data_IF_118146683457
#
_entry.id   IF_118146683457
#
_cell.length_a   1.000
_cell.length_b   1.000
_cell.length_c   1.000
_cell.angle_alpha   90.00
_cell.angle_beta   90.00
_cell.angle_gamma   90.00
#
_symmetry.space_group_name_H-M   'P 1'
#
loop_
_entity.id
_entity.type
_entity.pdbx_description
1 polymer ?
#
# COMPACT_ATOMS: atom_id res chain seq x y z
N UNK A 1 4.23 -10.56 -24.36
CA UNK A 1 3.02 -10.83 -24.51
C UNK A 1 2.73 -10.92 -25.75
N UNK A 2 1.32 -12.00 -25.74
CA UNK A 2 0.59 -12.92 -27.23
C UNK A 2 0.64 -11.37 -27.88
N UNK A 3 0.52 -11.46 -29.34
CA UNK A 3 0.46 -10.49 -30.36
C UNK A 3 -0.89 -10.39 -30.29
N UNK A 4 -1.89 -10.81 -29.93
CA UNK A 4 -3.26 -10.72 -29.49
C UNK A 4 -4.04 -9.60 -28.42
N UNK A 5 -3.03 -9.70 -27.39
CA UNK A 5 -3.19 -8.25 -26.40
C UNK A 5 -2.52 -7.43 -26.53
N UNK A 6 -3.62 -5.78 -27.02
CA UNK A 6 -2.98 -4.91 -27.46
C UNK A 6 -3.19 -3.89 -25.68
N UNK A 7 -2.02 -3.32 -25.49
CA UNK A 7 -2.17 -2.37 -24.53
C UNK A 7 -3.27 -1.11 -24.46
N UNK A 8 -4.30 -1.34 -23.84
CA UNK A 8 -5.08 -0.34 -23.60
C UNK A 8 -4.33 1.32 -22.47
N UNK A 9 -4.51 1.91 -23.63
CA UNK A 9 -3.31 3.22 -23.07
C UNK A 9 -2.48 3.03 -23.55
N UNK A 10 -1.28 4.00 -23.43
CA UNK A 10 -0.36 4.50 -23.59
C UNK A 10 1.16 4.57 -22.02
N UNK A 11 0.37 4.59 -21.31
CA UNK A 11 1.27 4.58 -20.22
C UNK A 11 0.43 3.78 -18.81
N UNK A 12 0.98 3.55 -17.78
CA UNK A 12 0.60 2.49 -17.01
C UNK A 12 0.53 3.63 -15.90
N UNK A 13 -0.10 3.02 -14.80
CA UNK A 13 -0.52 3.95 -13.47
C UNK A 13 1.14 4.26 -12.90
N UNK A 14 1.72 3.43 -12.62
CA UNK A 14 3.27 3.72 -12.32
C UNK A 14 4.46 4.20 -13.31
N UNK A 15 3.71 4.27 -14.71
CA UNK A 15 4.33 5.26 -15.30
C UNK A 15 3.91 6.50 -14.61
N UNK A 16 2.69 6.86 -14.63
CA UNK A 16 2.34 8.29 -13.77
C UNK A 16 3.37 8.81 -12.62
N UNK A 17 3.14 7.82 -12.22
CA UNK A 17 3.36 7.63 -10.10
C UNK A 17 5.15 8.30 -10.71
N UNK A 18 5.72 7.29 -11.79
CA UNK A 18 7.26 7.78 -11.56
C UNK A 18 7.26 8.87 -11.93
N UNK A 19 7.12 10.00 -12.59
CA UNK A 19 6.63 11.07 -12.89
C UNK A 19 6.29 12.24 -11.83
N UNK A 20 5.77 11.59 -10.67
CA UNK A 20 5.54 13.05 -9.60
C UNK A 20 6.61 12.72 -8.45
N UNK A 21 6.17 14.37 -8.08
CA UNK A 21 6.63 14.73 -6.78
C UNK A 21 6.60 13.96 -5.51
N UNK A 22 6.50 12.69 -5.52
CA UNK A 22 5.50 12.34 -4.26
C UNK A 22 5.92 12.64 -3.06
N UNK A 23 6.87 13.29 -2.59
CA UNK A 23 7.53 13.47 -1.34
C UNK A 23 7.72 12.39 -0.36
N UNK A 24 7.89 11.30 -1.09
CA UNK A 24 8.30 9.79 -0.52
C UNK A 24 8.98 8.93 -1.45
N UNK A 25 9.88 8.37 -0.33
CA UNK A 25 10.82 7.27 -1.11
C UNK A 25 9.76 6.16 -2.21
N UNK A 26 10.17 6.04 -3.25
CA UNK A 26 9.35 4.89 -4.05
C UNK A 26 10.71 4.35 -5.02
N UNK A 27 10.31 2.91 -4.71
CA UNK A 27 10.97 1.67 -4.95
C UNK A 27 10.87 1.40 -6.71
N UNK A 28 11.96 2.03 -7.43
CA UNK A 28 11.30 1.38 -8.77
C UNK A 28 11.60 -0.14 -9.40
N UNK A 29 10.94 -1.05 -9.03
CA UNK A 29 11.07 -2.08 -9.23
C UNK A 29 10.81 -2.35 -10.45
N UNK A 30 10.07 -2.41 -11.37
CA UNK A 30 9.66 -2.49 -12.85
C UNK A 30 11.32 -2.17 -13.35
N UNK A 31 12.18 -1.12 -13.60
CA UNK A 31 12.95 -0.76 -14.18
C UNK A 31 14.01 -2.10 -13.84
N UNK A 32 14.20 -2.10 -12.29
CA UNK A 32 15.01 -3.10 -11.83
C UNK A 32 14.74 -4.58 -12.11
N UNK A 33 13.81 -4.97 -12.14
CA UNK A 33 13.34 -6.38 -12.79
C UNK A 33 13.39 -6.12 -14.33
N UNK A 34 13.60 -5.68 -15.08
CA UNK A 34 13.78 -5.56 -16.37
C UNK A 34 15.29 -5.48 -17.02
N UNK A 35 15.99 -5.16 -15.90
CA UNK A 35 17.07 -4.71 -16.37
C UNK A 35 17.81 -5.99 -15.70
N UNK A 36 17.72 -6.68 -14.56
CA UNK A 36 17.89 -8.32 -13.86
C UNK A 36 17.38 -9.13 -14.91
N UNK A 37 16.42 -9.40 -15.82
CA UNK A 37 15.92 -10.09 -16.82
C UNK A 37 16.64 -10.07 -18.18
N UNK A 38 17.73 -9.11 -18.29
CA UNK A 38 18.80 -9.25 -19.58
C UNK A 38 19.64 -10.13 -18.98
N UNK A 39 20.02 -10.32 -17.82
CA UNK A 39 21.38 -11.14 -17.27
C UNK A 39 21.02 -12.53 -16.86
N UNK A 40 20.00 -12.32 -16.17
CA UNK A 40 19.65 -13.85 -15.03
C UNK A 40 18.92 -14.54 -16.58
N UNK A 41 19.60 -15.53 -16.23
CA UNK A 41 19.31 -17.02 -17.58
C UNK A 41 18.17 -17.63 -17.27
N UNK A 42 17.80 -17.17 -15.20
CA UNK A 42 16.52 -18.00 -14.81
C UNK A 42 15.41 -17.01 -14.95
N UNK A 43 14.02 -17.36 -14.99
CA UNK A 43 13.18 -16.50 -14.88
C UNK A 43 12.49 -15.82 -13.71
N UNK A 44 12.55 -14.46 -13.82
CA UNK A 44 11.71 -13.55 -12.31
C UNK A 44 10.65 -13.80 -12.01
N UNK A 45 9.51 -14.40 -12.68
CA UNK A 45 8.23 -14.87 -12.46
C UNK A 45 7.99 -16.12 -12.60
N UNK A 46 6.96 -16.38 -12.30
CA UNK A 46 6.20 -17.89 -12.13
C UNK A 46 5.89 -17.71 -13.63
N UNK A 47 5.90 -19.12 -14.76
CA UNK A 47 4.78 -19.11 -15.40
C UNK A 47 3.01 -19.10 -15.51
N UNK A 48 2.89 -20.04 -14.22
CA UNK A 48 1.49 -20.07 -14.37
C UNK A 48 1.11 -19.87 -12.94
N UNK A 49 1.70 -18.43 -12.45
CA UNK A 49 1.15 -17.93 -11.78
C UNK A 49 1.65 -16.37 -11.48
N UNK A 50 0.68 -15.52 -10.89
CA UNK A 50 0.25 -14.26 -11.14
C UNK A 50 1.86 -13.27 -10.24
N UNK A 51 2.36 -14.12 -9.04
CA UNK A 51 3.59 -13.76 -8.84
C UNK A 51 5.09 -13.80 -9.12
N UNK A 52 5.90 -12.78 -8.80
CA UNK A 52 7.44 -13.38 -9.02
C UNK A 52 7.78 -14.63 -8.66
N UNK A 53 8.96 -15.24 -8.78
CA UNK A 53 9.35 -16.48 -8.13
C UNK A 53 10.51 -15.44 -7.37
N UNK A 54 11.35 -16.73 -6.29
CA UNK A 54 11.69 -16.38 -5.48
C UNK A 54 13.20 -15.80 -5.34
N UNK A 55 13.82 -15.84 -7.18
CA UNK A 55 14.46 -14.52 -7.38
C UNK A 55 14.23 -13.05 -7.75
N UNK A 56 13.14 -12.63 -8.55
CA UNK A 56 11.95 -11.72 -8.14
C UNK A 56 12.12 -11.51 -6.78
N UNK A 57 11.75 -11.71 -6.24
CA UNK A 57 12.07 -11.49 -4.83
C UNK A 57 12.70 -10.69 -4.29
N UNK A 58 13.73 -11.64 -4.61
CA UNK A 58 15.06 -11.12 -3.96
C UNK A 58 15.63 -10.01 -4.69
N UNK A 59 15.60 -9.63 -5.61
CA UNK A 59 15.83 -8.34 -6.40
C UNK A 59 15.08 -7.45 -5.31
N UNK A 60 13.95 -7.53 -5.65
CA UNK A 60 12.96 -6.55 -5.06
C UNK A 60 13.38 -6.08 -3.39
N UNK A 61 13.65 -7.36 -2.68
CA UNK A 61 14.22 -7.50 -1.35
C UNK A 61 15.60 -6.34 -1.44
N UNK A 62 16.50 -6.76 -2.26
CA UNK A 62 17.67 -6.31 -2.78
C UNK A 62 17.81 -4.60 -3.07
N UNK A 63 16.88 -4.04 -4.00
CA UNK A 63 16.56 -3.10 -4.07
C UNK A 63 15.83 -2.05 -2.89
N UNK A 64 14.80 -2.67 -2.13
CA UNK A 64 14.31 -2.42 -0.74
C UNK A 64 15.49 -2.03 0.20
N UNK A 65 16.74 -2.87 0.65
CA UNK A 65 17.61 -2.76 1.36
C UNK A 65 18.40 -1.35 1.14
N UNK A 66 18.92 -1.37 -0.11
CA UNK A 66 19.63 -0.51 -0.92
C UNK A 66 18.45 1.02 -0.85
N UNK A 67 17.30 0.92 -1.17
CA UNK A 67 17.00 2.07 -0.48
C UNK A 67 16.71 2.84 0.94
N UNK A 68 16.65 1.65 1.77
CA UNK A 68 16.42 2.34 3.60
C UNK A 68 18.27 2.10 3.75
N UNK A 69 18.72 2.11 2.55
CA UNK A 69 20.51 2.39 3.45
C UNK A 69 21.01 1.01 4.13
N UNK A 70 20.51 0.38 4.34
CA UNK A 70 20.95 -1.05 5.31
C UNK A 70 21.47 -2.07 4.80
N UNK A 71 21.91 -2.89 5.92
CA UNK A 71 23.19 -3.70 4.68
C UNK A 71 22.10 -5.48 4.85
N UNK A 72 22.75 -5.46 3.35
CA UNK A 72 21.54 -6.78 2.40
C UNK A 72 22.37 -7.86 3.16
N UNK A 73 21.70 -9.03 2.82
CA UNK A 73 22.09 -10.10 2.85
C UNK A 73 23.16 -10.44 1.61
N UNK A 74 24.22 -11.11 1.48
CA UNK A 74 25.27 -11.40 0.60
C UNK A 74 24.71 -12.88 -0.21
N UNK A 75 23.39 -12.60 -1.15
CA UNK A 75 22.83 -13.33 -2.00
C UNK A 75 23.51 -14.51 -2.81
N UNK A 76 24.94 -13.76 -3.22
CA UNK A 76 25.69 -14.06 -4.29
C UNK A 76 26.80 -15.13 -3.36
N UNK A 77 26.51 -15.02 -2.08
CA UNK A 77 27.34 -16.59 -1.61
C UNK A 77 26.42 -17.30 -1.36
N UNK A 78 24.87 -17.75 -1.22
CA UNK A 78 24.44 -18.34 -1.69
C UNK A 78 24.08 -19.71 -2.01
N UNK A 79 23.82 -20.87 -1.85
CA UNK A 79 23.32 -21.85 -2.32
C UNK A 79 21.95 -21.61 -3.07
N UNK A 80 21.57 -21.87 -4.16
CA UNK A 80 20.35 -21.72 -5.02
C UNK A 80 20.06 -23.34 -4.97
N UNK A 81 18.57 -23.47 -4.50
CA UNK A 81 18.02 -24.98 -4.72
C UNK A 81 16.61 -24.71 -5.78
N UNK A 82 17.13 -25.49 -6.81
CA UNK A 82 15.84 -25.15 -7.66
C UNK A 82 14.95 -26.65 -7.08
N UNK A 83 13.54 -26.53 -7.37
CA UNK A 83 12.50 -27.42 -6.82
C UNK A 83 11.60 -27.44 -7.96
N UNK A 84 10.60 -28.51 -8.28
CA UNK A 84 9.65 -28.47 -8.77
C UNK A 84 8.21 -28.97 -8.08
N UNK A 85 8.32 -27.91 -7.15
CA UNK A 85 7.04 -27.98 -5.97
C UNK A 85 6.30 -26.65 -5.70
N UNK A 86 6.23 -25.55 -6.30
CA UNK A 86 4.78 -24.60 -6.91
C UNK A 86 3.82 -24.70 -7.54
N UNK A 87 3.08 -25.20 -6.80
CA UNK A 87 1.76 -24.93 -7.86
C UNK A 87 1.22 -23.54 -8.12
N UNK A 88 1.41 -22.91 -9.32
CA UNK A 88 0.29 -21.58 -9.77
C UNK A 88 -0.80 -21.41 -9.95
N UNK A 89 -1.08 -20.18 -9.06
CA UNK A 89 -2.68 -19.91 -8.55
C UNK A 89 -3.59 -19.74 -10.28
N UNK A 90 -2.90 -19.42 -11.15
CA UNK A 90 -3.36 -18.76 -12.85
C UNK A 90 -3.94 -20.00 -13.11
N UNK A 91 -2.73 -21.18 -13.04
CA UNK A 91 -2.82 -23.06 -13.58
C UNK A 91 -3.86 -23.60 -13.11
N UNK A 92 -4.07 -22.65 -11.41
CA UNK A 92 -5.45 -23.72 -10.36
C UNK A 92 -6.61 -23.07 -10.94
N UNK A 93 -6.61 -22.18 -11.37
CA UNK A 93 -7.84 -21.15 -11.18
C UNK A 93 -8.29 -21.44 -12.70
N UNK A 94 -7.79 -22.24 -13.84
CA UNK A 94 -7.92 -22.94 -15.38
C UNK A 94 -7.90 -24.02 -15.18
N UNK A 95 -7.51 -24.71 -14.41
CA UNK A 95 -7.48 -26.34 -13.88
C UNK A 95 -7.55 -26.57 -12.70
N UNK A 96 -8.27 -26.34 -12.14
CA UNK A 96 -8.03 -26.72 -10.46
C UNK A 96 -8.23 -28.19 -9.76
N UNK A 97 -8.69 -29.18 -10.94
CA UNK A 97 -8.79 -30.56 -10.77
C UNK A 97 -6.75 -31.26 -11.48
N UNK A 98 -5.95 -30.22 -11.52
CA UNK A 98 -4.71 -30.27 -12.03
C UNK A 98 -3.75 -30.16 -11.63
N UNK A 99 -2.73 -30.91 -10.80
CA UNK A 99 -1.73 -30.26 -9.78
C UNK A 99 -1.24 -30.07 -10.85
N UNK A 100 -0.22 -28.58 -11.82
CA UNK A 100 1.17 -28.60 -12.41
C UNK A 100 1.88 -28.31 -11.58
N UNK A 101 3.23 -28.31 -11.44
CA UNK A 101 4.08 -27.84 -10.32
C UNK A 101 5.32 -27.53 -11.51
N UNK A 102 5.50 -25.90 -11.11
CA UNK A 102 6.82 -25.27 -12.05
C UNK A 102 7.96 -25.78 -10.99
N UNK A 103 8.76 -24.71 -11.56
CA UNK A 103 10.24 -24.69 -10.62
C UNK A 103 10.19 -23.42 -9.94
N UNK A 104 10.49 -23.62 -8.59
CA UNK A 104 10.95 -22.35 -7.58
C UNK A 104 12.26 -22.55 -7.00
N UNK A 105 12.78 -21.67 -6.92
CA UNK A 105 14.40 -21.00 -6.47
C UNK A 105 14.40 -21.26 -4.72
N UNK A 106 15.39 -21.38 -4.02
CA UNK A 106 15.51 -21.18 -3.02
C UNK A 106 16.88 -21.23 -2.33
N UNK A 107 17.08 -19.17 -2.01
CA UNK A 107 18.27 -19.19 -1.12
C UNK A 107 18.67 -20.04 -0.13
N UNK A 108 19.65 -20.74 0.39
CA UNK A 108 19.91 -21.47 1.46
C UNK A 108 20.11 -20.05 2.62
N UNK A 109 19.10 -19.92 3.18
CA UNK A 109 19.36 -18.57 4.32
C UNK A 109 19.61 -19.15 5.60
N UNK A 110 20.24 -18.01 6.17
CA UNK A 110 20.88 -18.19 7.72
C UNK A 110 19.95 -19.17 8.60
N UNK A 111 18.31 -18.93 8.37
CA UNK A 111 17.03 -18.97 9.09
C UNK A 111 17.56 -18.28 10.68
N UNK A 112 18.05 -17.64 10.62
CA UNK A 112 18.16 -17.17 11.87
C UNK A 112 17.40 -16.60 12.87
N UNK A 113 16.30 -16.30 12.20
CA UNK A 113 14.87 -15.73 12.48
C UNK A 113 13.36 -16.96 13.09
N UNK A 114 12.97 -16.12 13.81
CA UNK A 114 11.31 -17.02 14.74
C UNK A 114 10.32 -16.10 14.21
N UNK A 115 9.29 -16.49 14.13
CA UNK A 115 8.01 -16.67 14.37
C UNK A 115 7.62 -16.37 15.71
N UNK A 116 7.12 -15.17 15.94
CA UNK A 116 6.78 -14.73 17.79
C UNK A 116 5.63 -16.23 17.76
N UNK A 117 4.65 -16.23 16.91
CA UNK A 117 3.57 -17.07 16.72
C UNK A 117 3.44 -18.03 15.52
N UNK A 118 3.26 -19.26 15.75
CA UNK A 118 2.85 -20.52 14.67
C UNK A 118 2.45 -19.89 13.54
N UNK A 119 2.62 -20.08 12.41
CA UNK A 119 1.91 -19.43 11.17
C UNK A 119 1.33 -20.55 10.52
N UNK A 120 0.67 -20.54 9.48
CA UNK A 120 -0.04 -21.70 9.08
C UNK A 120 0.43 -21.16 7.79
N UNK A 121 0.69 -20.31 7.25
CA UNK A 121 1.02 -19.90 5.59
C UNK A 121 1.65 -18.87 5.56
N UNK A 122 2.42 -18.34 4.89
CA UNK A 122 2.97 -16.68 4.09
C UNK A 122 1.46 -16.03 3.84
N UNK A 123 0.49 -16.20 3.81
CA UNK A 123 -0.73 -16.39 3.44
C UNK A 123 -1.54 -15.37 4.55
N UNK A 124 -0.89 -15.94 5.73
CA UNK A 124 -1.28 -15.53 7.24
C UNK A 124 -1.73 -13.73 7.28
N UNK A 125 -2.75 -13.11 7.37
CA UNK A 125 -3.11 -11.75 7.30
C UNK A 125 -2.39 -10.95 8.45
N UNK A 126 -1.88 -11.17 9.78
CA UNK A 126 -0.48 -10.98 10.16
C UNK A 126 0.77 -11.69 10.46
N UNK A 127 1.73 -11.80 10.60
CA UNK A 127 2.94 -12.30 10.71
C UNK A 127 4.08 -11.53 11.61
N UNK A 128 4.85 -11.94 12.19
CA UNK A 128 5.35 -11.46 13.13
C UNK A 128 6.82 -12.37 13.30
N UNK A 129 7.82 -11.89 13.34
CA UNK A 129 9.25 -12.60 12.86
C UNK A 129 10.21 -11.65 13.80
N UNK A 130 10.71 -12.06 14.75
CA UNK A 130 12.04 -11.47 15.40
C UNK A 130 13.62 -12.75 15.32
N UNK A 131 13.97 -11.64 15.10
CA UNK A 131 16.16 -11.99 14.71
C UNK A 131 17.04 -11.08 15.62
N UNK A 132 17.56 -11.63 17.05
CA UNK A 132 17.53 -11.45 17.77
C UNK A 132 19.58 -10.87 17.40
N UNK A 133 19.68 -11.31 16.40
CA UNK A 133 21.43 -11.10 15.69
C UNK A 133 21.34 -9.69 14.57
N UNK A 134 19.93 -9.25 14.60
CA UNK A 134 19.66 -7.95 13.82
C UNK A 134 19.28 -6.89 14.97
N UNK A 135 19.45 -5.22 14.05
CA UNK A 135 18.43 -4.34 14.62
C UNK A 135 17.75 -3.72 13.98
N UNK A 136 16.80 -2.78 13.89
CA UNK A 136 15.82 -2.24 13.39
C UNK A 136 14.49 -2.87 13.62
N UNK A 137 12.91 -2.02 13.35
CA UNK A 137 11.96 -2.30 13.63
C UNK A 137 11.05 -2.22 12.94
N UNK A 138 10.68 -2.87 11.80
CA UNK A 138 9.67 -2.48 10.40
C UNK A 138 7.94 -2.97 10.90
N UNK A 139 7.18 -1.81 9.85
CA UNK A 139 6.22 -2.83 9.73
C UNK A 139 6.09 -2.49 7.90
N UNK A 140 5.59 -4.09 7.75
CA UNK A 140 5.15 -4.24 6.29
C UNK A 140 4.07 -4.12 5.99
N UNK A 141 2.92 -3.13 5.26
CA UNK A 141 1.77 -3.19 4.68
C UNK A 141 2.23 -4.00 3.53
N UNK A 142 1.17 -5.10 2.76
CA UNK A 142 1.59 -5.61 1.76
C UNK A 142 0.23 -6.27 1.23
N UNK A 143 0.68 -7.29 0.08
CA UNK A 143 -0.44 -7.76 -0.44
C UNK A 143 0.76 -9.53 -0.77
N UNK A 144 0.22 -10.12 -1.22
CA UNK A 144 0.29 -11.29 -1.38
C UNK A 144 1.72 -11.58 -2.04
N UNK A 145 2.52 -10.84 -2.93
CA UNK A 145 3.83 -10.15 -3.78
C UNK A 145 5.04 -10.29 -2.39
N UNK A 146 4.82 -9.49 -1.43
CA UNK A 146 5.66 -10.12 -0.21
C UNK A 146 5.56 -11.14 0.44
N UNK A 147 4.56 -11.81 -0.04
CA UNK A 147 5.22 -13.51 0.97
C UNK A 147 6.14 -13.95 0.22
N UNK A 148 7.23 -13.88 -0.86
CA UNK A 148 7.92 -14.03 -0.76
C UNK A 148 9.49 -13.39 -0.24
N UNK A 149 9.31 -12.13 0.34
CA UNK A 149 10.28 -11.14 0.78
C UNK A 149 10.34 -11.78 2.47
N UNK A 150 9.14 -12.39 2.54
CA UNK A 150 9.55 -12.42 4.44
C UNK A 150 10.53 -13.03 5.03
N UNK A 151 11.31 -14.44 4.18
CA UNK A 151 12.17 -14.83 4.84
C UNK A 151 13.23 -14.16 4.69
N UNK A 152 13.54 -13.04 3.51
CA UNK A 152 14.90 -12.03 3.49
C UNK A 152 14.77 -11.04 4.36
N UNK A 153 13.37 -9.96 4.34
CA UNK A 153 13.25 -9.33 5.41
C UNK A 153 13.25 -9.56 6.58
N UNK A 154 12.96 -10.88 7.24
CA UNK A 154 13.05 -11.42 8.54
C UNK A 154 14.59 -11.93 8.79
N UNK A 155 15.19 -11.97 8.20
CA UNK A 155 16.88 -12.40 8.38
C UNK A 155 17.08 -10.82 8.57
N UNK A 156 16.73 -9.64 8.03
CA UNK A 156 17.57 -8.34 7.82
C UNK A 156 17.40 -7.46 8.92
N UNK A 157 16.19 -7.60 9.98
CA UNK A 157 15.86 -7.24 10.60
C UNK A 157 15.38 -7.51 12.28
N UNK A 158 15.77 -6.69 13.36
CA UNK A 158 15.33 -7.23 14.43
C UNK A 158 14.12 -7.67 14.72
N UNK A 159 13.11 -7.43 14.26
CA UNK A 159 11.69 -7.35 14.30
C UNK A 159 10.94 -6.45 13.30
N UNK A 160 10.10 -7.78 12.51
CA UNK A 160 9.26 -7.29 12.02
C UNK A 160 7.61 -7.81 11.75
N UNK A 161 6.56 -6.77 11.27
CA UNK A 161 5.54 -7.03 11.77
C UNK A 161 4.77 -6.64 10.40
N UNK A 162 4.36 -7.83 9.72
CA UNK A 162 3.75 -8.20 7.75
C UNK A 162 2.55 -7.78 8.39
N UNK A 163 1.80 -7.23 7.44
CA UNK A 163 0.34 -6.85 7.99
C UNK A 163 -0.25 -7.15 6.05
N UNK A 164 -1.64 -7.52 5.92
CA UNK A 164 -2.18 -7.93 5.10
C UNK A 164 -3.23 -7.13 5.31
N UNK A 165 -4.08 -6.77 6.43
CA UNK A 165 -4.78 -6.00 6.85
C UNK A 165 -5.33 -4.56 5.92
N UNK A 166 -6.46 -4.44 5.12
CA UNK A 166 -6.74 -3.14 4.28
C UNK A 166 -7.97 -2.70 5.02
N UNK A 167 -8.21 -1.49 5.27
CA UNK A 167 -6.99 -0.37 5.18
C UNK A 167 -5.80 -0.17 5.83
N UNK A 168 -4.91 0.63 5.80
CA UNK A 168 -3.65 0.31 6.41
C UNK A 168 -3.86 0.88 8.05
N UNK A 169 -3.59 0.32 8.92
CA UNK A 169 -3.42 1.05 10.20
C UNK A 169 -2.45 1.69 10.92
N UNK A 170 -2.14 2.94 10.22
CA UNK A 170 -1.15 3.16 10.53
C UNK A 170 -0.98 4.09 12.16
N UNK A 171 -1.81 3.49 13.24
CA UNK A 171 -1.49 4.18 14.32
C UNK A 171 -0.76 2.86 14.97
N UNK A 172 -0.54 1.97 14.28
CA UNK A 172 0.32 0.58 14.79
C UNK A 172 1.67 1.07 15.03
N UNK A 173 2.06 2.07 14.06
CA UNK A 173 3.48 2.51 14.13
C UNK A 173 4.41 2.46 15.10
N UNK A 174 3.62 3.67 16.06
CA UNK A 174 3.99 4.11 17.15
C UNK A 174 3.85 2.66 18.42
N UNK A 175 2.54 1.81 18.23
CA UNK A 175 2.69 0.93 19.71
C UNK A 175 3.26 -0.22 19.51
N UNK A 176 4.01 -0.71 17.74
CA UNK A 176 4.78 -1.41 17.56
C UNK A 176 6.29 -0.95 17.43
N UNK A 177 6.38 0.54 17.88
CA UNK A 177 7.78 1.09 17.80
C UNK A 177 8.34 1.15 16.59
N UNK A 178 7.74 0.48 15.06
CA UNK A 178 8.31 0.46 14.38
C UNK A 178 9.23 1.94 13.84
N UNK A 179 10.69 1.64 13.44
CA UNK A 179 11.26 3.22 12.62
C UNK A 179 11.51 2.98 11.53
N UNK A 180 11.11 1.98 10.56
CA UNK A 180 10.60 1.86 9.03
C UNK A 180 9.27 1.38 8.62
N UNK A 181 8.90 1.80 7.96
CA UNK A 181 7.43 1.58 7.04
C UNK A 181 7.38 1.75 5.89
N UNK A 182 7.24 0.40 5.17
CA UNK A 182 7.30 -0.17 4.21
C UNK A 182 5.81 -0.28 3.58
N UNK A 183 5.52 0.06 2.81
CA UNK A 183 4.07 -0.48 1.75
C UNK A 183 4.63 -1.04 0.66
N UNK A 184 4.02 -2.37 -0.10
CA UNK A 184 4.49 -3.32 -0.59
C UNK A 184 3.08 -3.45 -1.28
N UNK A 185 2.90 -3.23 -2.79
CA UNK A 185 1.64 -3.04 -3.31
C UNK A 185 1.74 -3.59 -4.90
N UNK A 186 1.17 -4.60 -5.76
CA UNK A 186 1.29 -4.54 -7.04
C UNK A 186 0.39 -3.26 -7.60
N UNK A 187 1.11 -3.17 -8.81
CA UNK A 187 0.33 -2.49 -9.44
C UNK A 187 -0.78 -2.15 -9.42
N UNK A 188 -1.66 -3.27 -9.98
CA UNK A 188 -3.06 -3.57 -10.01
C UNK A 188 -4.36 -3.07 -8.94
N UNK A 189 -3.25 -2.85 -7.66
CA UNK A 189 -4.30 -2.82 -6.34
C UNK A 189 -3.69 -1.39 -6.06
N UNK A 190 -3.35 -0.72 -7.32
CA UNK A 190 -2.65 1.01 -6.50
C UNK A 190 -4.30 1.48 -6.60
N UNK A 191 -5.40 1.38 -6.90
CA UNK A 191 -6.62 2.21 -6.92
C UNK A 191 -7.23 1.71 -5.95
N UNK A 192 -6.90 0.66 -4.97
CA UNK A 192 -7.66 0.02 -3.48
C UNK A 192 -6.93 1.29 -2.19
N UNK A 193 -5.96 1.74 -2.27
CA UNK A 193 -5.35 3.34 -1.46
C UNK A 193 -6.21 4.33 -1.94
N UNK A 194 -7.17 4.18 -2.96
CA UNK A 194 -8.02 5.84 -3.49
C UNK A 194 -9.19 5.31 -2.92
N UNK A 195 -9.82 3.94 -2.64
CA UNK A 195 -11.04 3.59 -2.25
C UNK A 195 -11.58 3.27 -0.79
N UNK A 196 -9.92 3.30 -0.08
CA UNK A 196 -10.90 2.95 1.49
C UNK A 196 -9.30 4.20 2.45
N UNK A 197 -9.85 4.61 2.92
CA UNK A 197 -9.67 5.48 4.29
C UNK A 197 -8.48 4.68 4.90
N UNK A 198 -6.96 5.28 5.26
CA UNK A 198 -6.60 4.56 6.10
C UNK A 198 -6.54 4.81 7.76
N UNK A 199 -6.38 3.94 8.07
CA UNK A 199 -6.55 4.23 9.90
C UNK A 199 -5.50 4.73 10.36
N UNK A 200 -5.67 6.60 10.30
CA UNK A 200 -4.85 7.63 10.67
C UNK A 200 -5.17 8.44 11.51
N UNK A 201 -5.34 8.48 12.68
CA UNK A 201 -6.47 9.70 13.80
C UNK A 201 -5.65 10.61 13.14
N UNK A 202 -6.46 11.91 12.90
CA UNK A 202 -5.81 12.99 12.01
C UNK A 202 -5.78 14.22 13.25
N UNK A 203 -3.87 14.46 13.82
CA UNK A 203 -4.06 15.28 14.53
C UNK A 203 -4.52 17.41 14.13
N UNK A 204 -4.95 17.81 14.60
CA UNK A 204 -5.69 18.83 14.47
C UNK A 204 -4.61 20.36 15.17
N UNK A 205 -4.65 21.50 14.16
CA UNK A 205 -3.93 22.58 14.55
C UNK A 205 -4.46 23.66 14.16
N UNK A 206 -4.10 24.85 15.06
CA UNK A 206 -4.58 26.11 14.78
C UNK A 206 -4.24 27.03 13.75
N UNK A 207 -4.70 26.10 12.11
CA UNK A 207 -4.72 27.04 10.80
C UNK A 207 -5.89 28.06 10.85
N UNK A 208 -5.44 28.92 10.04
CA UNK A 208 -6.70 29.22 8.67
C UNK A 208 -6.18 29.56 7.01
N UNK A 209 -7.28 28.88 6.54
CA UNK A 209 -6.82 28.64 5.28
C UNK A 209 -7.63 29.80 4.50
N UNK A 210 -6.65 30.20 3.64
CA UNK A 210 -6.89 31.69 2.69
C UNK A 210 -7.57 31.01 1.53
N UNK A 211 -9.11 31.28 1.12
CA UNK A 211 -9.90 30.31 0.11
C UNK A 211 -9.33 31.38 -1.15
N UNK A 212 -9.06 31.20 -2.13
CA UNK A 212 -9.35 32.24 -3.07
C UNK A 212 -10.34 32.27 -3.87
N UNK A 213 -11.29 31.37 -3.39
CA UNK A 213 -12.82 31.56 -3.76
C UNK A 213 -13.97 30.24 -2.94
N UNK A 214 -14.79 30.77 -3.48
CA UNK A 214 -16.26 29.98 -2.79
C UNK A 214 -17.01 29.03 -3.59
N UNK A 215 -17.03 28.01 -3.72
CA UNK A 215 -18.11 26.96 -4.68
C UNK A 215 -19.36 26.31 -3.71
N UNK A 216 -20.01 26.28 -4.22
CA UNK A 216 -21.57 25.53 -3.58
C UNK A 216 -21.42 24.11 -4.71
N UNK A 217 -21.28 23.37 -3.46
CA UNK A 217 -21.26 21.66 -4.11
C UNK A 217 -22.20 20.81 -2.67
N UNK A 218 -23.19 20.16 -2.92
CA UNK A 218 -23.69 19.84 -1.75
C UNK A 218 -22.79 18.53 -1.84
N UNK A 219 -22.89 18.03 -0.32
CA UNK A 219 -21.84 16.68 0.36
C UNK A 219 -22.47 16.25 1.19
N UNK A 220 -23.01 14.99 0.79
CA UNK A 220 -23.44 14.02 2.03
C UNK A 220 -22.46 13.38 3.39
N UNK A 221 -22.58 13.71 4.52
CA UNK A 221 -21.75 12.98 5.59
C UNK A 221 -22.54 12.21 6.32
N UNK A 222 -21.61 11.49 6.38
CA UNK A 222 -22.08 10.65 7.44
C UNK A 222 -20.98 10.40 8.73
N UNK A 223 -20.77 10.46 9.91
CA UNK A 223 -20.26 10.49 11.21
C UNK A 223 -20.54 8.93 11.91
N UNK A 224 -19.55 8.29 12.65
CA UNK A 224 -20.07 7.43 13.39
C UNK A 224 -18.90 7.24 14.11
N UNK A 225 -19.06 6.45 15.19
CA UNK A 225 -18.54 6.30 16.40
C UNK A 225 -17.61 5.26 16.08
N UNK A 226 -16.35 4.35 15.64
CA UNK A 226 -15.43 3.22 16.11
C UNK A 226 -14.79 2.96 17.21
N UNK A 227 -14.93 2.40 17.93
CA UNK A 227 -14.26 2.27 18.79
C UNK A 227 -13.74 3.48 20.25
N UNK A 228 -12.44 3.39 20.00
CA UNK A 228 -12.48 4.96 20.52
C UNK A 228 -12.34 6.08 19.73
N UNK A 229 -12.76 6.05 18.26
CA UNK A 229 -12.65 6.93 17.82
C UNK A 229 -13.85 7.75 16.71
N UNK A 230 -13.84 8.86 15.90
CA UNK A 230 -15.19 9.01 15.31
C UNK A 230 -14.70 9.51 13.94
N UNK A 231 -15.50 8.68 13.23
CA UNK A 231 -15.20 8.33 11.12
C UNK A 231 -16.16 9.42 10.48
N UNK A 232 -15.77 10.11 10.11
CA UNK A 232 -16.45 10.79 9.08
C UNK A 232 -15.90 10.63 7.60
N UNK A 233 -17.43 10.31 6.87
CA UNK A 233 -17.08 9.74 5.18
C UNK A 233 -18.30 11.03 5.08
N UNK A 234 -17.60 11.28 3.90
CA UNK A 234 -18.43 12.42 3.63
C UNK A 234 -18.61 12.57 1.40
N UNK A 235 -19.42 12.34 0.75
CA UNK A 235 -19.65 12.38 -0.37
C UNK A 235 -19.72 13.40 -0.98
N UNK A 236 -18.85 13.99 -2.00
CA UNK A 236 -19.48 14.62 -3.02
C UNK A 236 -20.45 14.56 -3.97
N UNK A 237 -21.39 15.18 -3.96
CA UNK A 237 -23.06 14.99 -4.85
C UNK A 237 -22.78 14.98 -6.47
N UNK A 238 -21.44 15.79 -6.70
CA UNK A 238 -21.06 16.81 -8.26
C UNK A 238 -19.23 16.01 -8.42
N UNK A 239 -19.82 14.52 -8.77
CA UNK A 239 -18.58 13.88 -9.24
C UNK A 239 -17.89 14.26 -9.83
N UNK A 240 -18.50 14.81 -11.08
CA UNK A 240 -17.58 15.71 -12.27
C UNK A 240 -16.93 16.66 -11.38
N UNK A 241 -17.60 17.42 -10.79
CA UNK A 241 -16.92 18.93 -10.17
C UNK A 241 -15.30 17.94 -9.16
N UNK A 242 -15.92 17.28 -8.46
CA UNK A 242 -15.10 16.61 -7.09
C UNK A 242 -13.79 16.01 -7.87
N UNK A 243 -13.75 15.01 -9.13
CA UNK A 243 -12.48 14.92 -9.40
C UNK A 243 -11.63 15.74 -9.30
N UNK A 244 -11.57 17.17 -9.35
CA UNK A 244 -10.46 18.07 -9.43
C UNK A 244 -10.07 18.63 -8.37
N UNK A 245 -10.60 17.80 -6.94
CA UNK A 245 -10.03 18.08 -6.03
C UNK A 245 -9.23 17.34 -5.38
N UNK A 246 -7.83 17.39 -4.70
CA UNK A 246 -6.59 16.51 -4.57
C UNK A 246 -6.04 16.83 -3.01
N UNK A 247 -6.76 17.30 -2.45
CA UNK A 247 -6.87 17.28 -1.14
C UNK A 247 -8.17 17.96 -0.36
N UNK A 248 -8.05 17.77 1.08
CA UNK A 248 -9.33 17.96 1.64
C UNK A 248 -8.70 18.78 3.18
N UNK A 249 -9.28 19.74 3.56
CA UNK A 249 -8.86 20.27 4.76
C UNK A 249 -10.38 20.72 5.74
N UNK A 250 -10.38 20.72 6.60
CA UNK A 250 -11.45 20.56 7.72
C UNK A 250 -11.21 21.67 8.82
N UNK A 251 -12.43 22.79 9.46
CA UNK A 251 -12.06 23.43 10.35
C UNK A 251 -13.75 22.92 10.83
N UNK A 252 -12.93 22.67 12.30
CA UNK A 252 -13.75 22.75 13.34
C UNK A 252 -13.44 23.16 15.07
N UNK A 253 -14.51 24.71 15.11
CA UNK A 253 -13.79 25.30 16.21
C UNK A 253 -12.69 26.17 16.45
N UNK A 254 -12.27 26.20 14.99
CA UNK A 254 -11.10 27.47 14.93
C UNK A 254 -9.55 26.31 14.42
N UNK A 255 -10.11 24.63 14.84
CA UNK A 255 -9.04 23.83 14.45
C UNK A 255 -8.88 23.26 13.07
N UNK A 256 -7.82 23.51 12.36
CA UNK A 256 -7.50 22.33 10.86
C UNK A 256 -7.37 21.05 11.38
N UNK A 257 -7.88 20.35 10.53
CA UNK A 257 -7.66 18.84 9.80
C UNK A 257 -7.57 18.36 8.72
N UNK A 258 -6.56 18.09 8.67
CA UNK A 258 -6.15 17.11 7.01
C UNK A 258 -6.92 15.92 7.07
N UNK A 259 -7.76 16.28 6.11
CA UNK A 259 -9.15 15.25 5.42
C UNK A 259 -8.21 14.29 4.42
N UNK A 260 -8.25 12.58 4.38
CA UNK A 260 -8.02 12.48 3.13
C UNK A 260 -9.29 12.38 2.24
N UNK A 261 -8.57 12.79 0.92
CA UNK A 261 -9.86 12.92 -0.54
C UNK A 261 -10.36 11.97 -0.68
N UNK A 262 -11.02 10.75 -0.27
CA UNK A 262 -11.16 9.45 -0.44
C UNK A 262 -12.54 9.77 0.64
N UNK A 263 -13.76 8.86 -0.38
CA UNK A 263 -14.91 8.81 0.24
C UNK A 263 -14.87 6.96 0.23
N UNK A 264 -15.06 6.13 1.02
CA UNK A 264 -15.54 4.68 1.18
C UNK A 264 -16.73 4.14 1.46
N UNK A 265 -16.87 3.80 -0.09
CA UNK A 265 -18.33 3.43 0.07
C UNK A 265 -18.37 2.12 0.29
N UNK A 266 -17.14 1.06 0.28
CA UNK A 266 -17.00 -0.11 0.92
C UNK A 266 -16.85 -0.99 -0.28
N UNK A 267 -16.81 -1.16 -0.96
CA UNK A 267 -16.09 -1.72 -1.82
C UNK A 267 -14.79 -1.48 -2.96
N UNK A 268 -13.64 -1.83 -2.44
CA UNK A 268 -12.58 -1.67 -2.60
C UNK A 268 -12.01 -2.32 -4.44
N UNK A 269 -12.72 -3.73 -4.66
CA UNK A 269 -12.78 -4.50 -5.66
C UNK A 269 -13.18 -4.25 -6.93
N UNK A 270 -14.57 -2.96 -6.81
CA UNK A 270 -15.28 -3.12 -7.80
C UNK A 270 -14.53 -1.76 -9.27
N UNK A 271 -13.34 -1.32 -8.93
CA UNK A 271 -12.91 -0.49 -9.77
C UNK A 271 -13.06 1.04 -9.83
N UNK A 272 -14.63 1.26 -8.74
CA UNK A 272 -15.47 2.26 -9.21
C UNK A 272 -15.28 3.37 -7.82
N UNK A 273 -14.15 4.61 -8.60
CA UNK A 273 -14.05 5.62 -7.49
C UNK A 273 -15.10 6.42 -7.27
N UNK A 274 -15.87 6.65 -6.40
CA UNK A 274 -16.49 7.86 -5.79
C UNK A 274 -15.51 9.18 -5.37
N UNK A 275 -15.91 10.52 -5.74
CA UNK A 275 -15.12 11.58 -4.76
C UNK A 275 -15.69 11.81 -3.73
N UNK A 276 -15.21 12.18 -2.36
CA UNK A 276 -15.13 12.72 -1.01
C UNK A 276 -14.36 12.63 -0.28
N UNK A 277 -14.59 13.04 1.00
CA UNK A 277 -13.32 12.88 2.00
C UNK A 277 -13.93 12.04 2.89
N UNK A 278 -13.10 11.92 3.94
CA UNK A 278 -12.66 10.90 4.85
C UNK A 278 -11.93 11.20 5.79
N UNK A 279 -12.25 11.00 7.52
CA UNK A 279 -11.32 11.34 8.40
C UNK A 279 -11.38 10.43 9.28
N UNK A 280 -10.50 10.33 10.09
CA UNK A 280 -10.67 9.52 11.76
C UNK A 280 -10.07 10.85 12.47
N UNK A 281 -10.75 11.54 13.70
CA UNK A 281 -10.59 12.20 14.74
C UNK A 281 -11.18 11.30 16.20
N UNK A 282 -10.12 11.79 17.67
CA UNK A 282 -10.48 11.92 18.47
C UNK A 282 -11.76 11.80 18.67
N UNK A 283 -12.49 13.07 18.55
CA UNK A 283 -13.40 13.88 19.12
C UNK A 283 -14.43 14.09 17.86
N UNK A 284 -15.36 13.86 18.22
CA UNK A 284 -16.64 14.56 17.29
C UNK A 284 -16.63 15.68 17.01
N UNK A 285 -16.56 16.19 15.79
CA UNK A 285 -16.84 17.04 14.63
C UNK A 285 -18.01 17.37 14.61
N UNK A 286 -18.82 18.80 15.23
CA UNK A 286 -19.83 19.79 14.60
C UNK A 286 -19.75 19.90 13.05
N UNK A 287 -20.65 18.87 12.49
CA UNK A 287 -21.20 18.85 11.24
C UNK A 287 -22.07 20.09 10.63
N UNK A 288 -22.44 20.54 11.32
CA UNK A 288 -23.14 22.25 10.95
C UNK A 288 -22.44 23.50 11.10
N UNK A 289 -21.48 23.61 12.04
CA UNK A 289 -20.43 24.51 11.94
C UNK A 289 -19.27 24.13 11.32
N UNK A 290 -18.74 22.49 10.67
CA UNK A 290 -17.91 22.28 9.73
C UNK A 290 -17.56 23.15 8.57
N UNK A 291 -16.32 24.10 8.47
CA UNK A 291 -15.79 24.44 7.33
C UNK A 291 -15.29 23.70 6.55
N UNK A 292 -14.99 23.60 5.30
CA UNK A 292 -14.98 22.48 4.68
C UNK A 292 -13.62 23.34 3.34
N UNK A 293 -12.93 22.91 2.77
CA UNK A 293 -11.73 23.59 1.85
C UNK A 293 -11.36 22.22 1.15
N UNK A 294 -11.06 22.46 -0.12
CA UNK A 294 -10.91 21.55 -1.13
C UNK A 294 -9.37 22.44 -1.89
N UNK A 295 -8.50 21.46 -2.03
CA UNK A 295 -7.56 22.16 -2.82
C UNK A 295 -7.80 21.72 -4.34
N UNK A 296 -7.66 22.44 -5.30
CA UNK A 296 -7.72 22.25 -6.42
C UNK A 296 -7.16 23.14 -7.69
N UNK A 297 -6.09 23.07 -8.86
CA UNK A 297 -6.14 24.45 -9.49
C UNK A 297 -5.03 24.99 -8.74
N UNK A 298 -4.28 24.47 -7.88
CA UNK A 298 -3.41 24.97 -7.15
C UNK A 298 -3.92 25.78 -5.93
N UNK A 299 -5.04 25.93 -6.03
CA UNK A 299 -5.47 26.99 -4.47
C UNK A 299 -6.38 26.46 -3.94
N UNK A 300 -6.78 26.64 -2.75
CA UNK A 300 -8.02 26.50 -1.55
C UNK A 300 -9.27 26.86 -2.15
N UNK A 301 -10.14 26.16 -2.01
CA UNK A 301 -11.31 27.05 -2.35
C UNK A 301 -12.28 26.33 -1.12
N UNK A 302 -13.21 27.50 -0.85
CA UNK A 302 -13.75 27.09 0.27
C UNK A 302 -15.45 25.92 -0.04
N UNK A 303 -15.62 25.17 0.24
CA UNK A 303 -16.90 24.47 -0.46
C UNK A 303 -17.94 24.87 0.52
N UNK A 304 -19.25 25.09 0.01
CA UNK A 304 -20.60 25.35 0.50
C UNK A 304 -20.94 24.42 0.66
N UNK A 305 -21.37 23.49 1.50
CA UNK A 305 -22.74 22.72 1.09
C UNK A 305 -23.98 23.07 1.40
N UNK A 306 -24.29 23.38 0.48
CA UNK A 306 -25.82 23.76 -0.14
C UNK A 306 -26.51 22.72 -1.05
#
# INVERSE_FOLDING_TARGET
>A
MPSTFNAIGQRSNLDQMSEMDLNMNYIDLTSALIEQKSVVDDELYHRQDSHWNNIGAAIGYLEMMKSLNKESLSLLNMTLVKKADWQGDLARMLYPSKITLEQQFYFQLPNLFTFTKAIRTFEDIQIESVNTAKEGRLILFRDSFANALIPYISESFAQVNYDRTFPYDFNRIEGLQSDTLVIEIAERNLNWVLQATPILIAEGEKQTIVASSAVSLKITMEQQKKSDVFYLNARFDDQKSAEKIIAVKLISEGIAYDAFPIYQDGDVEDDIIEYGFSIYTINQLDLESLEIYGFMENEWIKLNNK
#
